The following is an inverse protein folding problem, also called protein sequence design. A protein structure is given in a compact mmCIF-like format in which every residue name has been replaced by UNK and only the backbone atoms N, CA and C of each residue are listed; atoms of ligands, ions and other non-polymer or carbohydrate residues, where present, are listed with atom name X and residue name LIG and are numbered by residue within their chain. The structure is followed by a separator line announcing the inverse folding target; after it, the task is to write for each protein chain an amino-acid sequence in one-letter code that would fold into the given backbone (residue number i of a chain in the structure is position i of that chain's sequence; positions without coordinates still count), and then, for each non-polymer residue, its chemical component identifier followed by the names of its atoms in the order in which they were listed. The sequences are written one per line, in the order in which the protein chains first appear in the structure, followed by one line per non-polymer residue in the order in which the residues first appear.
data_IF_713755718183
#
_entry.id   IF_713755718183
#
_cell.length_a   1.000
_cell.length_b   1.000
_cell.length_c   1.000
_cell.angle_alpha   90.00
_cell.angle_beta   90.00
_cell.angle_gamma   90.00
#
_symmetry.space_group_name_H-M   'P 1'
#
loop_
_entity.id
_entity.type
_entity.pdbx_description
1 polymer ?
#
# COMPACT_ATOMS: atom_id res chain seq x y z
N UNK A 1 60.65 -29.63 -37.41
CA UNK A 1 59.66 -28.29 -36.83
C UNK A 1 59.76 -27.29 -37.74
N UNK A 2 58.72 -26.51 -38.18
CA UNK A 2 58.46 -25.95 -39.35
C UNK A 2 58.95 -24.32 -39.40
N UNK A 3 58.90 -24.24 -40.94
CA UNK A 3 59.55 -22.70 -40.94
C UNK A 3 58.56 -21.50 -41.17
N UNK A 4 59.23 -20.45 -40.72
CA UNK A 4 59.37 -19.30 -41.77
C UNK A 4 58.33 -18.39 -42.37
N UNK A 5 58.07 -17.86 -42.39
CA UNK A 5 57.66 -16.20 -43.00
C UNK A 5 56.36 -15.46 -42.95
N UNK A 6 56.60 -13.99 -42.54
CA UNK A 6 56.17 -12.55 -42.96
C UNK A 6 54.77 -12.49 -43.45
N UNK A 7 54.20 -11.47 -43.29
CA UNK A 7 52.93 -10.88 -43.80
C UNK A 7 52.88 -10.65 -45.19
N UNK A 8 51.55 -10.63 -45.82
CA UNK A 8 51.31 -9.85 -47.03
C UNK A 8 49.73 -9.76 -46.61
N UNK A 9 49.26 -7.74 -46.79
CA UNK A 9 47.75 -7.23 -46.30
C UNK A 9 46.92 -7.95 -47.49
N UNK A 10 45.86 -7.85 -47.18
CA UNK A 10 44.33 -7.75 -47.63
C UNK A 10 43.39 -6.69 -47.14
N UNK A 11 43.36 -5.50 -47.68
CA UNK A 11 42.30 -4.55 -47.44
C UNK A 11 41.59 -5.04 -48.12
N UNK A 12 39.72 -5.49 -48.10
CA UNK A 12 38.87 -6.12 -48.47
C UNK A 12 37.75 -4.59 -48.11
N UNK A 13 37.49 -3.86 -49.59
CA UNK A 13 36.49 -2.97 -49.66
C UNK A 13 35.29 -3.70 -49.38
N UNK A 14 34.44 -3.58 -48.74
CA UNK A 14 32.95 -3.77 -48.23
C UNK A 14 32.49 -2.47 -48.58
N UNK A 15 31.79 -2.82 -49.84
CA UNK A 15 30.58 -1.60 -50.87
C UNK A 15 29.80 -1.19 -49.39
N UNK A 16 29.92 0.35 -49.37
CA UNK A 16 28.39 0.52 -49.10
C UNK A 16 27.17 1.03 -49.76
N UNK A 17 26.63 -0.03 -49.55
CA UNK A 17 25.35 -0.18 -49.95
C UNK A 17 23.79 0.92 -49.41
N UNK A 18 23.18 1.44 -49.41
CA UNK A 18 22.61 2.31 -48.34
C UNK A 18 21.60 1.12 -48.03
N UNK A 19 21.91 1.13 -46.88
CA UNK A 19 21.35 0.13 -45.51
C UNK A 19 19.71 1.48 -45.35
N UNK A 20 19.20 0.54 -46.04
CA UNK A 20 17.33 0.54 -45.31
C UNK A 20 17.45 0.37 -43.72
N UNK A 21 18.13 1.70 -43.10
CA UNK A 21 17.68 1.54 -41.24
C UNK A 21 16.34 0.65 -41.58
N UNK A 22 16.43 -0.23 -40.97
CA UNK A 22 15.54 -1.02 -40.23
C UNK A 22 14.89 -0.11 -38.64
N UNK A 23 14.57 0.63 -38.48
CA UNK A 23 14.60 1.32 -37.47
C UNK A 23 14.38 -0.03 -36.47
N UNK A 24 14.76 -0.25 -35.01
CA UNK A 24 15.15 -0.93 -34.33
C UNK A 24 13.51 -0.60 -34.22
N UNK A 25 12.81 -1.91 -33.20
CA UNK A 25 11.66 -2.05 -32.94
C UNK A 25 11.90 -0.68 -31.40
N UNK A 26 10.79 0.36 -31.68
CA UNK A 26 10.34 1.54 -30.33
C UNK A 26 10.08 0.76 -29.37
N UNK A 27 10.98 1.28 -28.13
CA UNK A 27 10.87 0.36 -27.07
C UNK A 27 9.79 -0.08 -26.56
N UNK A 28 8.91 -1.25 -26.21
CA UNK A 28 7.57 -1.20 -25.94
C UNK A 28 7.77 -0.46 -24.44
N UNK A 29 6.65 0.57 -24.11
CA UNK A 29 6.46 0.92 -22.52
C UNK A 29 6.08 -0.47 -22.23
N UNK A 30 6.89 -0.37 -20.89
CA UNK A 30 6.41 -0.97 -19.71
C UNK A 30 5.13 -0.89 -19.58
N UNK A 31 4.39 -2.00 -19.41
CA UNK A 31 3.08 -1.82 -18.68
C UNK A 31 2.65 -1.53 -17.40
N UNK A 32 2.39 0.10 -17.23
CA UNK A 32 2.20 0.75 -16.50
C UNK A 32 0.73 0.35 -15.75
N UNK A 33 0.69 -0.33 -14.22
CA UNK A 33 -0.25 -1.36 -13.51
C UNK A 33 -1.16 -0.24 -13.68
N UNK A 34 -2.35 -0.87 -13.63
CA UNK A 34 -3.92 -0.82 -13.56
C UNK A 34 -4.14 0.27 -12.56
N UNK A 35 -4.65 1.44 -12.46
CA UNK A 35 -5.30 2.24 -11.43
C UNK A 35 -6.07 1.58 -9.94
N UNK A 36 -6.47 0.20 -10.41
CA UNK A 36 -6.77 -1.08 -9.67
C UNK A 36 -5.77 -2.23 -9.00
N UNK A 37 -4.90 -2.40 -9.56
CA UNK A 37 -3.00 -2.77 -8.89
C UNK A 37 -2.98 -2.03 -7.91
N UNK A 38 -2.79 -0.61 -8.48
CA UNK A 38 -2.05 0.09 -7.76
C UNK A 38 -2.99 0.09 -6.03
N UNK A 39 -4.22 0.55 -6.36
CA UNK A 39 -5.07 0.64 -5.37
C UNK A 39 -5.01 -0.65 -4.36
N UNK A 40 -4.75 -1.60 -4.96
CA UNK A 40 -4.70 -2.69 -4.05
C UNK A 40 -3.54 -3.04 -3.34
N UNK A 41 -2.48 -2.53 -4.09
CA UNK A 41 -1.23 -2.23 -3.20
C UNK A 41 -0.90 -1.40 -2.16
N UNK A 42 -1.97 -0.27 -2.05
CA UNK A 42 -2.03 -0.30 -0.93
C UNK A 42 -3.32 -0.07 0.34
N UNK A 43 -4.42 -0.83 -0.25
CA UNK A 43 -5.18 -1.17 1.03
C UNK A 43 -5.00 -1.84 2.32
N UNK A 44 -3.67 -2.59 2.25
CA UNK A 44 -3.10 -3.40 3.47
C UNK A 44 -2.64 -1.77 4.68
N UNK A 45 -2.32 -1.32 3.84
CA UNK A 45 -1.83 -0.09 5.02
C UNK A 45 -2.87 0.62 4.98
N UNK A 46 -3.78 1.27 4.04
CA UNK A 46 -5.22 1.88 4.72
C UNK A 46 -5.95 0.92 5.46
N UNK A 47 -6.11 -0.48 6.18
CA UNK A 47 -6.79 -0.98 6.51
C UNK A 47 -5.87 -1.21 8.07
N UNK A 48 -4.72 -1.37 7.92
CA UNK A 48 -3.58 -1.11 9.03
C UNK A 48 -3.96 0.30 9.57
N UNK A 49 -4.39 1.56 9.10
CA UNK A 49 -3.75 2.69 9.78
C UNK A 49 -5.64 2.54 10.15
N UNK A 50 -6.67 2.08 9.71
CA UNK A 50 -8.01 2.50 10.26
C UNK A 50 -8.26 1.85 11.38
N UNK A 51 -7.58 0.56 11.51
CA UNK A 51 -7.62 0.18 12.98
C UNK A 51 -6.82 0.81 13.90
N UNK A 52 -5.16 0.92 13.52
CA UNK A 52 -4.61 1.62 14.64
C UNK A 52 -5.50 3.08 15.01
N UNK A 53 -6.06 3.88 14.18
CA UNK A 53 -6.35 4.59 14.77
C UNK A 53 -7.39 4.71 15.64
N UNK A 54 -8.52 3.57 15.04
CA UNK A 54 -9.58 3.11 15.67
C UNK A 54 -9.20 2.77 17.78
N UNK A 55 -8.30 2.06 17.62
CA UNK A 55 -7.65 1.08 18.60
C UNK A 55 -7.33 2.19 19.40
N UNK A 56 -6.55 3.25 19.39
CA UNK A 56 -5.88 4.38 19.63
C UNK A 56 -7.32 5.41 20.43
N UNK A 57 -7.95 5.48 19.28
CA UNK A 57 -8.81 6.82 19.89
C UNK A 57 -10.17 5.93 20.56
N UNK A 58 -9.95 4.69 21.00
CA UNK A 58 -11.39 3.49 21.79
C UNK A 58 -11.26 4.47 23.03
N UNK A 59 -10.81 5.17 23.66
CA UNK A 59 -10.63 5.90 24.88
C UNK A 59 -12.02 6.67 24.85
N UNK A 60 -12.13 7.62 23.98
CA UNK A 60 -13.14 8.70 23.96
C UNK A 60 -14.19 8.21 23.15
N UNK A 61 -13.58 7.21 21.91
CA UNK A 61 -14.87 6.85 20.83
C UNK A 61 -15.92 5.84 21.66
N UNK A 62 -15.12 5.04 22.18
CA UNK A 62 -15.90 3.52 22.96
C UNK A 62 -15.20 2.63 21.63
N UNK A 63 -15.05 1.16 22.52
CA UNK A 63 -14.32 0.37 22.02
C UNK A 63 -15.57 -0.56 20.70
N UNK A 64 -17.11 -0.55 20.89
CA UNK A 64 -17.50 -0.84 19.63
C UNK A 64 -17.18 -0.17 18.14
N UNK A 65 -16.45 1.23 18.38
CA UNK A 65 -16.12 1.70 17.10
C UNK A 65 -14.89 1.10 16.68
N UNK A 66 -13.70 0.60 17.89
CA UNK A 66 -12.94 -0.25 17.13
C UNK A 66 -13.62 -1.73 16.61
N UNK A 67 -14.06 -2.19 17.26
CA UNK A 67 -15.16 -3.91 16.92
C UNK A 67 -15.21 -3.75 15.35
N UNK A 68 -16.04 -2.73 15.19
CA UNK A 68 -16.28 -2.30 13.78
C UNK A 68 -15.93 -2.13 13.13
N UNK A 69 -14.23 -1.28 13.10
CA UNK A 69 -13.60 -1.16 12.15
C UNK A 69 -12.28 -2.65 11.60
N UNK A 70 -12.59 -3.24 12.85
CA UNK A 70 -11.74 -4.36 13.33
C UNK A 70 -12.48 -5.37 12.24
N UNK A 71 -13.76 -5.91 12.44
CA UNK A 71 -14.69 -6.42 11.33
C UNK A 71 -14.60 -6.14 10.21
N UNK A 72 -14.98 -5.03 10.05
CA UNK A 72 -14.66 -4.34 8.42
C UNK A 72 -13.19 -4.45 7.80
N UNK A 73 -12.40 -4.99 8.57
CA UNK A 73 -10.75 -4.85 8.14
C UNK A 73 -10.68 -6.55 7.81
N UNK A 74 -11.40 -7.22 8.59
CA UNK A 74 -11.18 -8.66 9.18
C UNK A 74 -11.79 -9.56 7.50
N UNK A 75 -13.92 -8.50 7.21
CA UNK A 75 -14.29 -9.11 6.48
C UNK A 75 -13.42 -8.67 5.33
N UNK A 76 -13.00 -7.48 4.72
CA UNK A 76 -12.55 -7.30 3.65
C UNK A 76 -11.07 -8.13 3.43
N UNK A 77 -10.19 -7.79 4.18
CA UNK A 77 -9.10 -9.02 4.01
C UNK A 77 -9.56 -10.24 3.51
N UNK A 78 -10.32 -10.77 4.44
CA UNK A 78 -11.05 -12.36 4.00
C UNK A 78 -11.46 -12.50 2.82
N UNK A 79 -12.14 -11.40 1.86
CA UNK A 79 -12.77 -11.09 0.57
C UNK A 79 -11.66 -11.43 -0.06
N UNK A 80 -10.42 -10.72 0.21
CA UNK A 80 -9.01 -10.35 -0.91
C UNK A 80 -8.12 -11.69 -0.99
N UNK A 81 -8.08 -12.38 0.53
CA UNK A 81 -6.63 -13.53 0.38
C UNK A 81 -7.53 -14.54 0.14
N UNK A 82 -8.72 -14.95 0.58
CA UNK A 82 -9.59 -15.94 0.69
C UNK A 82 -9.37 -17.05 1.92
N UNK A 83 -8.72 -16.33 2.53
CA UNK A 83 -7.77 -17.18 3.56
C UNK A 83 -7.63 -16.68 5.14
N UNK A 84 -8.53 -17.81 5.84
CA UNK A 84 -9.02 -17.16 7.07
C UNK A 84 -7.68 -17.43 8.00
N UNK A 85 -7.17 -18.20 7.55
CA UNK A 85 -5.83 -18.11 8.79
C UNK A 85 -5.12 -16.90 8.66
N UNK A 86 -4.29 -16.29 7.53
CA UNK A 86 -3.69 -15.77 6.71
C UNK A 86 -4.47 -14.29 7.60
N UNK A 87 -5.91 -14.22 7.40
CA UNK A 87 -6.62 -12.78 7.67
C UNK A 87 -6.46 -12.74 9.59
N UNK A 88 -6.72 -13.86 9.69
CA UNK A 88 -6.95 -13.62 11.31
C UNK A 88 -5.13 -13.29 11.75
N UNK A 89 -4.10 -13.74 11.37
CA UNK A 89 -2.74 -13.20 11.18
C UNK A 89 -2.28 -11.59 10.85
N UNK A 90 -2.83 -11.65 9.99
CA UNK A 90 -3.00 -9.76 9.84
C UNK A 90 -3.49 -9.22 10.61
N UNK A 91 -4.84 -9.49 10.73
CA UNK A 91 -5.63 -8.96 12.20
C UNK A 91 -5.27 -8.95 13.01
N UNK A 92 -4.49 -9.67 13.80
CA UNK A 92 -3.64 -9.68 15.14
C UNK A 92 -2.09 -9.06 14.52
N UNK A 93 -1.44 -8.77 13.98
CA UNK A 93 -0.08 -7.82 13.73
C UNK A 93 -0.78 -6.16 13.89
N UNK A 94 -1.80 -6.33 13.54
CA UNK A 94 -2.37 -4.87 13.24
C UNK A 94 -2.72 -4.32 14.83
N UNK A 95 -3.00 -5.09 15.54
CA UNK A 95 -3.66 -4.96 16.96
C UNK A 95 -2.75 -4.60 17.83
N UNK A 96 -1.68 -5.71 17.78
CA UNK A 96 -0.49 -5.93 18.47
C UNK A 96 0.58 -4.80 18.28
N UNK A 97 0.33 -3.77 17.22
CA UNK A 97 1.16 -2.71 16.54
C UNK A 97 0.39 -1.72 17.37
N UNK A 98 -0.65 -1.78 17.16
CA UNK A 98 -1.71 -0.68 17.69
C UNK A 98 -1.61 -0.69 19.46
N UNK A 99 -1.54 -1.73 20.09
CA UNK A 99 -1.20 -2.55 21.83
C UNK A 99 0.14 -1.91 21.89
N UNK A 100 1.28 -1.69 21.38
CA UNK A 100 2.73 -1.31 21.27
C UNK A 100 2.94 0.32 21.22
N UNK A 101 1.73 0.56 20.04
CA UNK A 101 1.77 2.30 20.34
C UNK A 101 1.12 2.92 21.10
N UNK A 102 0.25 2.42 21.60
CA UNK A 102 -0.69 2.92 22.56
C UNK A 102 -1.11 1.75 23.31
N UNK A 103 -0.10 2.16 24.77
CA UNK A 103 -0.87 0.85 26.10
C UNK A 103 -2.03 1.64 26.63
N UNK A 104 -1.97 2.28 26.97
CA UNK A 104 -2.64 3.17 27.41
C UNK A 104 -4.35 4.08 26.77
N UNK A 105 -4.86 3.52 26.46
CA UNK A 105 -5.83 3.94 25.11
C UNK A 105 -6.95 5.24 25.65
N UNK A 106 -6.59 5.31 27.32
CA UNK A 106 -7.19 6.60 27.99
C UNK A 106 -7.06 7.75 27.38
N UNK A 107 -5.70 7.59 27.35
CA UNK A 107 -4.75 8.48 27.44
C UNK A 107 -3.65 8.98 25.89
N UNK A 108 -3.42 7.56 25.09
CA UNK A 108 -2.76 7.94 24.23
C UNK A 108 -2.99 8.85 22.86
N UNK A 109 -4.02 8.76 22.54
CA UNK A 109 -4.95 9.99 21.51
C UNK A 109 -4.72 11.30 22.48
N UNK A 110 -4.43 11.78 22.92
CA UNK A 110 -3.89 13.42 22.95
C UNK A 110 -2.42 13.09 22.22
N UNK A 111 -1.07 12.50 22.44
CA UNK A 111 -0.05 12.27 21.48
C UNK A 111 -0.02 11.78 20.19
N UNK A 112 -0.72 11.21 20.15
CA UNK A 112 -1.40 10.76 18.65
C UNK A 112 -2.05 11.85 17.63
N UNK A 113 -2.65 12.76 18.57
CA UNK A 113 -3.65 13.92 17.84
C UNK A 113 -2.64 14.67 18.01
N UNK A 114 -1.12 14.71 19.00
CA UNK A 114 -0.74 16.41 19.21
C UNK A 114 -1.60 17.01 19.73
N UNK A 115 -2.93 17.06 20.98
CA UNK A 115 -3.86 17.78 21.58
C UNK A 115 -3.57 16.98 23.41
N UNK A 116 -2.09 17.54 24.02
CA UNK A 116 -1.87 17.03 25.09
C UNK A 116 -2.95 17.69 26.45
N UNK A 117 -3.70 18.79 26.13
CA UNK A 117 -4.80 19.51 26.78
C UNK A 117 -6.20 19.66 26.53
N UNK A 118 -6.13 18.91 25.57
CA UNK A 118 -7.72 18.86 25.11
C UNK A 118 -8.42 17.91 25.88
N UNK A 119 -9.81 18.50 26.38
CA UNK A 119 -10.50 17.78 27.01
C UNK A 119 -11.28 16.72 25.95
N UNK A 120 -12.07 15.68 26.72
CA UNK A 120 -12.09 14.20 26.40
C UNK A 120 -13.37 14.95 25.15
N UNK A 121 -14.29 15.31 25.03
CA UNK A 121 -15.42 15.91 24.19
C UNK A 121 -14.39 16.80 23.01
N UNK A 122 -13.26 17.12 23.34
CA UNK A 122 -12.54 17.70 22.31
C UNK A 122 -11.57 16.53 21.12
N UNK A 123 -11.08 15.35 22.23
CA UNK A 123 -10.69 14.19 21.95
C UNK A 123 -11.28 13.99 20.80
N UNK A 124 -12.61 13.31 21.54
CA UNK A 124 -13.89 12.69 20.93
C UNK A 124 -13.77 12.60 19.46
N UNK A 125 -14.45 14.42 18.96
CA UNK A 125 -14.51 15.16 17.88
C UNK A 125 -13.03 14.92 17.13
N UNK A 126 -12.09 15.19 17.19
CA UNK A 126 -10.82 14.70 16.61
C UNK A 126 -10.90 13.42 16.07
N UNK A 127 -10.85 12.05 17.33
CA UNK A 127 -11.22 10.93 17.25
C UNK A 127 -12.10 10.56 15.90
N UNK A 128 -13.28 10.70 15.89
CA UNK A 128 -13.95 10.60 14.80
C UNK A 128 -14.02 11.29 13.50
N UNK A 129 -13.35 12.47 13.37
CA UNK A 129 -12.87 13.30 12.13
C UNK A 129 -11.53 12.48 11.23
N UNK A 130 -10.53 12.00 12.49
CA UNK A 130 -9.38 11.07 12.10
C UNK A 130 -9.97 9.66 11.61
N UNK A 131 -10.40 9.04 12.21
CA UNK A 131 -11.53 7.59 12.07
C UNK A 131 -12.37 7.61 10.40
N UNK A 132 -13.03 8.22 10.56
CA UNK A 132 -13.65 8.64 9.06
C UNK A 132 -12.76 8.99 8.01
N UNK A 133 -11.72 9.66 8.38
CA UNK A 133 -11.16 10.00 7.56
C UNK A 133 -10.18 8.85 7.05
N UNK A 134 -9.26 7.98 7.68
CA UNK A 134 -8.87 6.35 7.38
C UNK A 134 -9.50 5.13 6.90
N UNK A 135 -11.27 5.65 7.51
CA UNK A 135 -12.25 4.51 6.52
C UNK A 135 -12.39 4.72 5.55
N UNK A 136 -12.79 6.31 5.34
CA UNK A 136 -12.97 7.10 3.69
C UNK A 136 -11.98 6.86 2.58
N UNK A 137 -10.47 6.75 3.01
CA UNK A 137 -9.58 6.52 1.89
C UNK A 137 -9.16 4.81 1.98
N UNK A 138 -9.73 4.27 3.56
CA UNK A 138 -10.09 2.86 2.97
C UNK A 138 -11.40 2.23 1.81
N UNK A 139 -12.33 2.89 1.80
CA UNK A 139 -13.10 2.85 0.77
C UNK A 139 -12.76 3.00 -0.57
N UNK A 140 -12.46 4.54 -0.94
CA UNK A 140 -12.09 4.71 -1.79
C UNK A 140 -11.22 3.98 -2.67
N UNK A 141 -10.39 3.03 -1.98
CA UNK A 141 -9.31 2.13 -2.73
C UNK A 141 -10.08 1.03 -3.03
N UNK A 142 -10.92 0.74 -1.94
CA UNK A 142 -11.86 -0.46 -2.39
C UNK A 142 -13.00 -0.06 -3.65
N UNK A 143 -13.19 1.32 -3.70
CA UNK A 143 -14.15 1.59 -4.95
C UNK A 143 -13.26 1.35 -6.34
N UNK A 144 -11.82 2.01 -6.07
CA UNK A 144 -11.40 1.85 -7.70
C UNK A 144 -10.69 0.42 -7.63
N UNK A 145 -10.89 -0.44 -6.25
CA UNK A 145 -10.37 -2.40 -6.93
C UNK A 145 -11.54 -2.89 -7.75
N UNK A 146 -12.89 -2.41 -7.14
CA UNK A 146 -14.22 -3.02 -7.73
C UNK A 146 -14.96 -2.44 -8.74
N UNK A 147 -14.27 -1.07 -8.95
CA UNK A 147 -14.62 -0.69 -10.30
C UNK A 147 -15.99 0.30 -10.40
N UNK A 148 -16.57 0.01 -8.63
CA UNK A 148 -17.69 0.42 -8.30
C UNK A 148 -17.78 2.39 -8.42
N UNK A 149 -18.14 2.77 -8.76
CA UNK A 149 -18.40 4.51 -9.23
C UNK A 149 -19.41 5.14 -8.30
N UNK A 150 -20.27 4.40 -7.28
CA UNK A 150 -21.68 5.31 -7.47
C UNK A 150 -21.38 5.92 -5.72
#
# INVERSE_FOLDING_TARGET
MKRLVAAVAALSLISFGPQAYAQAPAPTPAPTASPAVEAAGKLPESLMLSMQVAYICQGVQGVDIYNQVKDISYQLTLKISEDEAKTKEFINLIEDQAKQLCPDTKTCWREFLKMPNATEAEGKAACEKVTEAALGDTLKLVKVITGDNS
#
